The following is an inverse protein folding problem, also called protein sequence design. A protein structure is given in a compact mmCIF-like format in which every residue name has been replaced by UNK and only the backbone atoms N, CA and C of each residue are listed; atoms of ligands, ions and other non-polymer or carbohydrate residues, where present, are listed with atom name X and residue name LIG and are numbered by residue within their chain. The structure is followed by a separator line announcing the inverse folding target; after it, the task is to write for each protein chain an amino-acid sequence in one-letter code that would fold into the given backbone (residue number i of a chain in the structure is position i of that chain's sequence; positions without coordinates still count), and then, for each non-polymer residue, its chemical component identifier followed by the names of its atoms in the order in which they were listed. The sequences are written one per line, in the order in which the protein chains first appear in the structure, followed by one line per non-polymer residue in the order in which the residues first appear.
data_IF_739972632753
#
_entry.id   IF_739972632753
#
_cell.length_a   1.000
_cell.length_b   1.000
_cell.length_c   1.000
_cell.angle_alpha   90.00
_cell.angle_beta   90.00
_cell.angle_gamma   90.00
#
_symmetry.space_group_name_H-M   'P 1'
#
loop_
_entity.id
_entity.type
_entity.pdbx_description
1 polymer ?
#
# COMPACT_ATOMS: atom_id res chain seq x y z
N UNK A 1 -25.36 -10.79 0.21
CA UNK A 1 -24.52 -9.28 0.30
C UNK A 1 -24.54 -9.30 -1.12
N UNK A 2 -24.80 -8.00 -1.30
CA UNK A 2 -24.85 -6.91 -2.90
C UNK A 2 -23.40 -7.12 -3.23
N UNK A 3 -23.39 -7.38 -4.41
CA UNK A 3 -21.69 -7.27 -5.08
C UNK A 3 -21.32 -5.83 -4.78
N UNK A 4 -22.36 -4.79 -4.88
CA UNK A 4 -21.47 -2.78 -4.41
C UNK A 4 -20.84 -3.39 -3.18
N UNK A 5 -21.60 -3.70 -1.96
CA UNK A 5 -21.10 -3.83 -0.67
C UNK A 5 -19.76 -4.72 -0.66
N UNK A 6 -19.26 -5.93 -1.27
CA UNK A 6 -18.59 -6.52 -1.77
C UNK A 6 -16.94 -5.67 -2.16
N UNK A 7 -16.98 -4.99 -3.41
CA UNK A 7 -16.49 -3.94 -4.05
C UNK A 7 -15.98 -2.73 -2.74
N UNK A 8 -16.80 -2.56 -2.29
CA UNK A 8 -16.57 -0.93 -1.01
C UNK A 8 -15.72 -1.72 -0.09
N UNK A 9 -16.03 -3.01 0.38
CA UNK A 9 -15.21 -3.26 1.76
C UNK A 9 -13.85 -4.22 1.20
N UNK A 10 -13.65 -4.48 -0.16
CA UNK A 10 -12.59 -4.58 -0.66
C UNK A 10 -11.66 -3.56 -1.18
N UNK A 11 -12.48 -2.06 -1.21
CA UNK A 11 -11.41 -0.48 -1.50
C UNK A 11 -11.54 -0.61 -0.39
N UNK A 12 -11.62 -0.87 0.84
CA UNK A 12 -11.49 -0.39 1.98
C UNK A 12 -10.45 -0.86 2.35
N UNK A 13 -10.42 -2.06 2.33
CA UNK A 13 -8.85 -2.95 2.64
C UNK A 13 -7.69 -2.74 1.88
N UNK A 14 -7.91 -2.39 0.62
CA UNK A 14 -6.97 -1.56 -0.44
C UNK A 14 -6.06 -0.61 0.19
N UNK A 15 -7.04 0.39 0.67
CA UNK A 15 -6.82 1.91 0.97
C UNK A 15 -6.20 1.62 2.49
N UNK A 16 -6.83 0.96 3.67
CA UNK A 16 -6.43 0.58 4.42
C UNK A 16 -4.63 0.17 4.82
N UNK A 17 -4.58 -0.96 3.74
CA UNK A 17 -3.21 -1.53 3.24
C UNK A 17 -2.34 -0.74 2.49
N UNK A 18 -2.43 -0.04 1.84
CA UNK A 18 -1.95 0.66 0.72
C UNK A 18 -1.68 2.02 2.69
N UNK A 19 -2.38 2.40 3.20
CA UNK A 19 -1.74 3.51 4.01
C UNK A 19 -1.44 3.37 4.84
N UNK A 20 -1.10 1.58 5.20
CA UNK A 20 -0.32 1.16 6.48
C UNK A 20 1.15 0.97 5.41
N UNK A 21 1.19 0.70 4.40
CA UNK A 21 2.37 0.43 3.86
C UNK A 21 2.91 1.75 4.03
N UNK A 22 2.36 2.91 3.57
CA UNK A 22 2.86 4.12 3.21
C UNK A 22 3.46 4.62 4.86
N UNK A 23 2.51 3.96 6.22
CA UNK A 23 3.27 3.95 7.25
C UNK A 23 4.79 3.82 7.52
N UNK A 24 4.86 2.64 7.03
CA UNK A 24 5.62 1.58 7.22
C UNK A 24 7.30 2.24 6.64
N UNK A 25 6.47 2.45 5.43
CA UNK A 25 7.52 3.33 4.79
C UNK A 25 8.64 4.59 5.17
N UNK A 26 7.37 5.29 5.84
CA UNK A 26 7.72 6.33 6.27
C UNK A 26 8.43 6.23 7.74
N UNK A 27 8.28 5.44 8.58
CA UNK A 27 9.32 4.89 9.51
C UNK A 27 10.84 4.10 9.17
N UNK A 28 10.83 3.48 8.47
CA UNK A 28 11.88 3.09 7.54
C UNK A 28 12.71 4.36 7.28
N UNK A 29 12.25 5.20 6.56
CA UNK A 29 12.82 6.20 6.38
C UNK A 29 13.53 7.14 7.65
N UNK A 30 12.41 7.19 8.21
CA UNK A 30 13.08 7.95 9.58
C UNK A 30 14.04 7.37 10.35
N UNK A 31 13.86 5.91 10.53
CA UNK A 31 14.97 5.06 11.25
C UNK A 31 16.31 4.79 10.54
N UNK A 32 15.98 4.88 9.35
CA UNK A 32 17.15 4.68 8.49
C UNK A 32 17.47 3.22 8.36
N UNK A 33 16.27 2.39 9.00
CA UNK A 33 16.80 0.99 9.04
C UNK A 33 15.11 -0.05 8.45
N UNK A 34 15.31 -1.09 7.46
CA UNK A 34 14.11 -1.33 7.19
C UNK A 34 14.03 -2.65 7.76
N UNK A 35 13.38 -3.92 8.20
CA UNK A 35 13.13 -4.64 8.42
C UNK A 35 12.72 -5.74 7.38
N UNK A 36 12.92 -6.61 6.77
CA UNK A 36 12.68 -7.34 5.91
C UNK A 36 12.87 -9.07 5.92
N UNK A 37 11.74 -9.41 6.40
CA UNK A 37 11.84 -11.13 6.22
C UNK A 37 12.12 -11.08 7.79
N UNK A 38 12.99 -11.88 8.10
CA UNK A 38 14.19 -11.94 9.43
C UNK A 38 15.46 -11.34 9.45
N UNK A 39 15.48 -9.99 8.41
CA UNK A 39 16.72 -9.47 8.65
C UNK A 39 16.99 -8.06 8.57
N UNK A 40 17.11 -7.52 9.52
CA UNK A 40 17.32 -5.72 9.49
C UNK A 40 18.59 -5.47 8.62
N UNK A 41 17.89 -4.42 7.85
CA UNK A 41 18.87 -3.74 6.68
C UNK A 41 19.10 -2.30 7.04
N UNK A 42 20.24 -2.04 7.30
CA UNK A 42 20.41 -0.47 8.02
C UNK A 42 21.10 0.18 6.69
N UNK A 43 20.72 1.41 6.21
CA UNK A 43 21.71 2.35 5.56
C UNK A 43 22.93 2.71 6.02
N UNK A 44 23.28 2.12 7.02
CA UNK A 44 25.06 2.43 7.58
C UNK A 44 25.65 1.46 7.27
N UNK A 45 24.82 0.74 7.27
CA UNK A 45 25.67 -0.94 6.70
C UNK A 45 25.79 -0.98 5.08
N UNK A 46 24.73 -0.67 4.72
CA UNK A 46 24.23 -0.83 2.83
C UNK A 46 23.31 0.13 2.22
N UNK A 47 24.22 1.48 2.10
CA UNK A 47 22.77 2.29 1.70
C UNK A 47 22.21 2.20 0.16
N UNK A 48 23.16 1.38 -0.41
CA UNK A 48 22.39 1.04 -1.84
C UNK A 48 21.13 -0.65 -1.64
N UNK A 49 21.40 -1.04 -1.13
CA UNK A 49 20.39 -2.00 -0.57
C UNK A 49 19.56 -1.63 0.17
N UNK A 50 19.48 -0.97 0.98
CA UNK A 50 18.37 -0.03 1.89
C UNK A 50 17.71 1.11 0.54
N UNK A 51 18.45 2.04 -0.05
CA UNK A 51 17.44 2.17 -0.95
C UNK A 51 16.79 1.69 -2.11
N UNK A 52 17.51 0.53 -2.60
CA UNK A 52 16.76 -0.84 -3.13
C UNK A 52 15.24 -1.72 -2.67
N UNK A 53 15.45 -1.56 -1.61
CA UNK A 53 14.53 -2.28 -0.40
C UNK A 53 13.26 -1.50 -0.49
N UNK A 54 13.93 0.06 -0.33
CA UNK A 54 12.81 1.14 -0.02
C UNK A 54 11.96 1.41 -0.95
N UNK A 55 12.20 1.59 -1.92
CA UNK A 55 12.26 1.45 -3.66
C UNK A 55 10.91 0.69 -3.83
N UNK A 56 11.43 -0.55 -3.51
CA UNK A 56 10.38 -1.89 -3.64
C UNK A 56 9.49 -1.42 -3.11
N UNK A 57 9.22 -1.10 -1.68
CA UNK A 57 8.27 -1.08 -0.68
C UNK A 57 7.29 0.37 -0.71
N UNK A 58 7.89 0.75 -1.75
CA UNK A 58 6.95 2.07 -2.10
C UNK A 58 6.04 2.00 -3.30
N UNK A 59 7.21 1.06 -4.44
CA UNK A 59 6.55 0.24 -5.60
C UNK A 59 5.22 -0.04 -5.07
N UNK A 60 5.18 -0.83 -3.92
CA UNK A 60 3.84 -1.50 -3.18
C UNK A 60 3.15 -0.84 -2.84
N UNK A 61 3.23 0.26 -2.24
CA UNK A 61 2.30 1.01 -1.85
C UNK A 61 1.64 1.90 -2.82
N UNK A 62 2.38 2.40 -3.86
CA UNK A 62 1.85 3.18 -4.92
C UNK A 62 0.57 1.81 -5.70
N UNK A 63 1.13 0.78 -5.93
CA UNK A 63 0.52 -0.49 -6.20
C UNK A 63 -0.71 -0.32 -5.46
N UNK A 64 -0.53 -0.41 -4.25
CA UNK A 64 -2.42 -0.20 -3.28
C UNK A 64 -2.63 0.64 -3.88
N UNK A 65 -2.16 1.81 -3.79
CA UNK A 65 -3.00 2.90 -3.46
C UNK A 65 -4.26 2.84 -4.84
N UNK A 66 -2.93 2.70 -6.16
CA UNK A 66 -3.33 2.90 -7.61
C UNK A 66 -5.09 1.65 -7.68
N UNK A 67 -4.82 0.53 -6.63
CA UNK A 67 -5.89 -0.75 -7.15
C UNK A 67 -7.00 0.24 -5.99
N UNK A 68 -6.68 0.56 -5.05
CA UNK A 68 -7.92 1.50 -4.25
C UNK A 68 -8.70 2.34 -5.19
N UNK A 69 -7.94 3.10 -5.66
CA UNK A 69 -8.75 4.36 -6.62
C UNK A 69 -9.65 2.78 -7.94
N UNK A 70 -9.25 2.09 -8.26
CA UNK A 70 -9.48 1.27 -9.55
C UNK A 70 -10.86 0.90 -8.57
N UNK A 71 -10.78 0.40 -7.23
CA UNK A 71 -12.00 -0.33 -6.93
C UNK A 71 -12.90 0.81 -6.29
N UNK A 72 -12.62 2.01 -6.28
CA UNK A 72 -13.55 3.32 -5.78
C UNK A 72 -14.29 3.89 -7.01
N UNK A 73 -13.45 3.32 -7.83
CA UNK A 73 -14.18 3.91 -9.47
C UNK A 73 -15.45 3.08 -9.84
N UNK A 74 -15.00 1.41 -9.35
CA UNK A 74 -16.00 0.40 -9.82
C UNK A 74 -17.10 0.99 -8.96
N UNK A 75 -16.87 1.17 -7.84
CA UNK A 75 -18.07 1.30 -6.80
C UNK A 75 -19.19 2.07 -7.23
N UNK A 76 -18.19 3.46 -7.61
CA UNK A 76 -19.32 4.92 -7.92
C UNK A 76 -20.00 4.52 -8.96
N UNK A 77 -19.19 4.06 -10.14
CA UNK A 77 -19.88 3.42 -11.21
C UNK A 77 -21.15 2.51 -10.85
N UNK A 78 -20.93 1.69 -10.13
CA UNK A 78 -22.20 0.61 -9.61
C UNK A 78 -23.00 1.65 -9.14
N UNK A 79 -22.59 2.01 -8.40
CA UNK A 79 -24.14 3.15 -7.60
C UNK A 79 -24.77 3.93 -8.25
N UNK A 80 -24.10 4.45 -9.75
CA UNK A 80 -24.87 5.08 -10.58
C UNK A 80 -25.60 3.93 -11.59
N UNK A 81 -25.03 3.05 -11.56
CA UNK A 81 -26.10 2.09 -12.64
C UNK A 81 -27.29 1.69 -11.77
N UNK A 82 -27.55 1.64 -10.44
CA UNK A 82 -28.52 0.89 -9.23
C UNK A 82 -29.37 2.31 -9.34
N UNK A 83 -29.18 3.18 -9.54
CA UNK A 83 -30.15 4.61 -9.49
C UNK A 83 -30.57 5.09 -10.77
#
# INVERSE_FOLDING_TARGET
MNNSKKFALIAVAFTAFGLYKLFVVFQDMQTGCIQFQTHQTCSYENAENFQGLLDLELMFACGWAAGAVVCWMVAAQAKKKER
#
